data_IF_566888839421
#
_entry.id   IF_566888839421
#
_cell.length_a   1.000
_cell.length_b   1.000
_cell.length_c   1.000
_cell.angle_alpha   90.00
_cell.angle_beta   90.00
_cell.angle_gamma   90.00
#
_symmetry.space_group_name_H-M   'P 1'
#
loop_
_entity.id
_entity.type
_entity.pdbx_description
1 polymer ?
#
# COMPACT_ATOMS: atom_id res chain seq x y z
N UNK A 1 24.02 -18.70 84.38
CA UNK A 1 25.22 -17.65 84.57
C UNK A 1 25.56 -16.60 83.58
N UNK A 2 25.72 -15.26 84.00
CA UNK A 2 25.91 -14.17 83.03
C UNK A 2 25.53 -13.96 81.58
N UNK A 3 24.37 -13.22 81.38
CA UNK A 3 24.57 -11.39 81.41
C UNK A 3 25.58 -10.37 80.01
N UNK A 4 25.06 -10.24 78.89
CA UNK A 4 25.46 -8.85 78.72
C UNK A 4 24.43 -8.61 77.44
N UNK A 5 23.49 -7.56 77.61
CA UNK A 5 23.23 -5.87 77.36
C UNK A 5 23.82 -5.84 76.27
N UNK A 6 23.38 -5.64 75.13
CA UNK A 6 22.30 -4.43 74.61
C UNK A 6 22.64 -3.27 73.61
N UNK A 7 22.18 -3.31 72.68
CA UNK A 7 22.17 -1.50 71.95
C UNK A 7 21.37 -1.51 70.97
N UNK A 8 20.31 -0.88 70.84
CA UNK A 8 19.15 -0.32 70.07
C UNK A 8 20.14 0.44 69.17
N UNK A 9 20.14 0.32 67.98
CA UNK A 9 19.93 1.57 67.00
C UNK A 9 18.80 1.40 65.80
N UNK A 10 18.00 1.97 65.69
CA UNK A 10 16.94 2.96 65.15
C UNK A 10 17.53 3.19 63.65
N UNK A 11 17.45 2.08 62.67
CA UNK A 11 17.54 2.33 61.43
C UNK A 11 16.34 2.15 60.45
N UNK A 12 15.52 3.94 60.17
CA UNK A 12 14.60 4.16 58.96
C UNK A 12 14.79 3.47 57.92
N UNK A 13 13.65 2.35 57.82
CA UNK A 13 13.95 2.08 56.42
C UNK A 13 12.77 3.19 55.69
N UNK A 14 13.25 3.73 54.87
CA UNK A 14 13.05 4.26 53.63
C UNK A 14 12.44 3.36 52.55
N UNK A 15 11.13 3.45 52.62
CA UNK A 15 10.36 2.51 51.04
C UNK A 15 10.70 3.33 50.16
N UNK A 16 11.46 2.76 49.26
CA UNK A 16 11.62 2.94 47.47
C UNK A 16 10.48 2.13 46.96
N UNK A 17 9.53 2.95 46.67
CA UNK A 17 8.57 1.90 45.95
C UNK A 17 9.08 2.08 44.35
N UNK A 18 9.81 0.98 44.12
CA UNK A 18 10.70 1.05 42.79
C UNK A 18 9.60 -0.06 41.99
N UNK A 19 8.56 1.11 40.64
CA UNK A 19 7.64 0.38 40.23
C UNK A 19 8.78 -0.31 39.06
N UNK A 20 8.24 -1.38 39.16
CA UNK A 20 8.35 -2.80 37.90
C UNK A 20 7.92 -2.22 36.32
N UNK A 21 8.79 -1.25 35.96
CA UNK A 21 8.79 -0.69 34.87
C UNK A 21 9.43 -1.51 33.52
N UNK A 22 8.42 -2.69 32.88
CA UNK A 22 9.12 -3.61 31.81
C UNK A 22 10.14 -2.66 31.00
N UNK A 23 11.05 -3.42 30.74
CA UNK A 23 11.52 -2.38 29.97
C UNK A 23 12.21 -3.15 28.37
N UNK A 24 11.49 -2.39 27.92
CA UNK A 24 11.22 -2.54 26.65
C UNK A 24 12.51 -2.37 25.96
N UNK A 25 13.21 -3.87 25.43
CA UNK A 25 14.17 -3.81 24.70
C UNK A 25 14.35 -2.53 23.74
N UNK A 26 15.31 -1.55 23.71
CA UNK A 26 15.10 -0.46 22.45
C UNK A 26 16.07 -0.96 21.67
N UNK A 27 16.67 -2.20 21.58
CA UNK A 27 17.87 -2.60 20.79
C UNK A 27 17.99 -2.94 19.37
N UNK A 28 16.78 -3.12 18.81
CA UNK A 28 16.26 -3.90 17.30
C UNK A 28 15.41 -2.95 16.48
N UNK A 29 14.99 -1.09 16.98
CA UNK A 29 14.77 -0.86 16.08
C UNK A 29 15.26 0.98 15.22
N UNK A 30 16.90 0.60 15.86
CA UNK A 30 17.40 1.50 15.48
C UNK A 30 18.45 1.50 14.35
N UNK A 31 18.66 0.20 13.81
CA UNK A 31 19.28 0.24 12.15
C UNK A 31 18.73 0.24 11.20
N UNK A 32 17.46 0.45 11.42
CA UNK A 32 16.68 1.25 10.01
C UNK A 32 17.10 2.87 9.62
N UNK A 33 18.25 2.66 9.17
CA UNK A 33 18.91 3.79 9.11
C UNK A 33 18.29 4.77 7.74
N UNK A 34 16.95 5.24 7.32
CA UNK A 34 16.91 5.68 6.32
C UNK A 34 17.18 6.90 6.11
N UNK A 35 17.97 7.74 6.52
CA UNK A 35 18.37 8.88 6.75
C UNK A 35 17.98 9.73 5.19
N UNK A 36 17.55 10.79 6.01
CA UNK A 36 17.16 12.42 5.39
C UNK A 36 17.22 12.62 3.76
N UNK A 37 17.55 11.67 2.83
CA UNK A 37 17.23 12.05 1.74
C UNK A 37 16.21 11.26 0.79
N UNK A 38 15.01 10.89 1.61
CA UNK A 38 14.12 10.63 0.83
C UNK A 38 13.62 12.01 -0.27
N UNK A 39 14.08 11.92 -1.71
CA UNK A 39 13.75 13.09 -2.18
C UNK A 39 12.72 13.03 -2.24
N UNK A 40 11.99 14.69 -1.64
CA UNK A 40 11.04 15.26 -1.97
C UNK A 40 9.84 15.02 -2.63
N UNK A 41 9.66 14.02 -3.24
CA UNK A 41 8.47 14.39 -4.71
C UNK A 41 7.27 15.18 -4.68
N UNK A 42 7.51 15.87 -3.66
CA UNK A 42 6.74 17.79 -3.03
C UNK A 42 7.03 18.09 -4.07
N UNK A 43 6.85 18.85 -5.51
CA UNK A 43 7.00 19.97 -5.75
C UNK A 43 6.53 21.09 -5.15
N UNK A 44 7.20 22.58 -5.07
CA UNK A 44 6.86 23.66 -4.44
C UNK A 44 5.37 24.07 -4.55
N UNK A 45 4.66 24.73 -3.58
CA UNK A 45 3.73 24.55 -3.11
C UNK A 45 2.27 24.83 -3.72
N UNK A 46 2.71 25.85 -5.33
CA UNK A 46 1.59 26.28 -6.14
C UNK A 46 1.42 25.29 -6.63
N UNK A 47 2.35 24.05 -7.69
CA UNK A 47 2.30 23.25 -8.45
C UNK A 47 1.74 22.02 -7.38
N UNK A 48 2.02 21.46 -6.25
CA UNK A 48 1.33 20.70 -5.14
C UNK A 48 -0.12 20.50 -5.33
N UNK A 49 -0.57 21.67 -5.33
CA UNK A 49 -2.08 21.62 -5.82
C UNK A 49 -3.29 21.15 -6.68
N UNK A 50 -2.20 21.26 -7.45
CA UNK A 50 -2.49 20.74 -9.03
C UNK A 50 -2.42 19.26 -9.60
N UNK A 51 -1.74 18.63 -8.82
CA UNK A 51 -1.78 17.05 -9.12
C UNK A 51 -1.93 16.12 -7.44
N UNK A 52 -2.14 15.14 -7.85
CA UNK A 52 -2.05 14.18 -6.87
C UNK A 52 -1.12 13.26 -7.24
N UNK A 53 -0.49 12.07 -6.02
CA UNK A 53 0.05 10.88 -6.50
C UNK A 53 -0.37 10.04 -5.96
N UNK A 54 -0.56 8.76 -6.77
CA UNK A 54 -1.73 7.74 -6.62
C UNK A 54 -0.81 6.50 -6.55
N UNK A 55 -0.30 5.49 -5.43
CA UNK A 55 0.12 4.63 -5.36
C UNK A 55 -0.76 3.14 -5.10
N UNK A 56 0.33 2.48 -5.21
CA UNK A 56 -0.38 0.83 -4.31
C UNK A 56 1.07 0.18 -3.96
N UNK A 57 0.39 -0.41 -3.01
CA UNK A 57 1.47 -1.14 -2.20
C UNK A 57 1.37 -2.35 -1.68
N UNK A 58 1.86 -3.85 -2.01
CA UNK A 58 1.36 -4.84 -1.18
C UNK A 58 2.28 -5.17 0.35
N UNK A 59 1.41 -4.49 1.32
CA UNK A 59 1.81 -4.63 2.91
C UNK A 59 2.06 -5.71 3.30
N UNK A 60 2.82 -6.73 2.87
CA UNK A 60 2.72 -8.21 3.14
C UNK A 60 2.00 -8.12 4.74
N UNK A 61 1.15 -8.79 5.13
CA UNK A 61 0.54 -8.88 5.86
C UNK A 61 -0.06 -8.18 6.64
N UNK A 62 -0.20 -7.02 6.73
CA UNK A 62 -0.50 -5.67 7.50
C UNK A 62 -1.42 -5.52 8.47
N UNK A 63 -0.90 -5.77 9.89
CA UNK A 63 -2.12 -5.65 10.91
C UNK A 63 -1.73 -7.01 11.94
N UNK A 64 -0.76 -7.75 11.16
CA UNK A 64 -0.99 -9.28 11.53
C UNK A 64 0.48 -9.49 11.92
N UNK A 65 1.45 -9.05 11.04
CA UNK A 65 2.94 -9.34 11.06
C UNK A 65 3.67 -8.26 11.86
N UNK A 66 4.82 -8.42 12.82
CA UNK A 66 5.35 -6.75 12.99
C UNK A 66 5.51 -6.02 11.90
N UNK A 67 5.31 -4.89 11.90
CA UNK A 67 5.86 -3.68 11.36
C UNK A 67 6.51 -2.36 12.01
N UNK A 68 7.63 -1.77 11.33
CA UNK A 68 7.78 -0.65 11.67
C UNK A 68 7.04 0.67 10.79
N UNK A 69 5.95 0.60 11.50
CA UNK A 69 5.32 2.03 10.95
C UNK A 69 5.63 3.34 10.93
N UNK A 70 6.57 3.51 11.59
CA UNK A 70 6.86 4.65 11.31
C UNK A 70 8.04 4.79 10.11
N UNK A 71 8.49 4.03 9.98
CA UNK A 71 9.70 3.81 8.49
C UNK A 71 8.24 3.70 7.27
N UNK A 72 7.37 2.61 7.50
CA UNK A 72 6.00 2.72 6.52
C UNK A 72 5.39 4.19 6.31
N UNK A 73 4.99 5.15 7.46
CA UNK A 73 4.47 6.33 7.29
C UNK A 73 5.56 7.26 6.60
N UNK A 74 7.08 7.30 6.86
CA UNK A 74 7.79 7.77 6.32
C UNK A 74 8.04 7.83 4.65
N UNK A 75 7.66 6.60 4.40
CA UNK A 75 7.87 5.86 2.76
C UNK A 75 6.50 6.67 2.26
N UNK A 76 5.30 6.13 2.36
CA UNK A 76 3.93 6.35 2.04
C UNK A 76 3.41 7.71 2.19
N UNK A 77 3.86 8.38 3.17
CA UNK A 77 3.69 9.78 3.24
C UNK A 77 4.14 10.70 2.04
N UNK A 78 4.67 10.30 0.61
CA UNK A 78 5.34 10.44 -0.60
C UNK A 78 4.22 10.70 -1.52
N UNK A 79 2.59 9.83 -0.91
CA UNK A 79 1.84 9.93 -1.85
C UNK A 79 0.55 10.27 -1.56
N UNK A 80 -0.42 10.82 -1.90
CA UNK A 80 -1.81 11.59 -1.19
C UNK A 80 -2.73 10.27 -0.98
N UNK A 81 -2.84 9.43 -2.21
CA UNK A 81 -3.27 8.39 -2.22
C UNK A 81 -3.14 7.04 -2.50
N UNK A 82 -3.00 5.80 -1.38
CA UNK A 82 -2.39 4.64 -2.01
C UNK A 82 -3.61 3.57 -1.16
N UNK A 83 -3.35 2.77 -2.54
CA UNK A 83 -3.82 1.18 -2.72
C UNK A 83 -2.98 0.37 -1.84
N UNK A 84 -3.94 -0.53 -1.24
CA UNK A 84 -3.09 -1.60 0.48
C UNK A 84 -3.46 -3.08 0.17
N UNK A 85 -3.05 -3.54 -0.24
CA UNK A 85 -3.03 -5.33 -0.77
C UNK A 85 -2.44 -6.06 0.61
N UNK A 86 -2.85 -7.36 0.78
CA UNK A 86 -2.61 -7.81 2.23
C UNK A 86 -2.97 -7.07 3.33
N UNK A 87 -4.03 -6.70 3.56
CA UNK A 87 -4.75 -6.35 5.06
C UNK A 87 -5.12 -7.07 6.05
N UNK A 88 -4.63 -8.14 6.79
CA UNK A 88 -4.97 -9.05 7.57
C UNK A 88 -5.98 -8.75 8.43
N UNK A 89 -5.60 -7.42 8.96
CA UNK A 89 -6.74 -6.90 9.89
C UNK A 89 -6.69 -5.27 10.28
N UNK A 90 -7.72 -4.95 9.82
CA UNK A 90 -8.05 -3.05 9.86
C UNK A 90 -7.35 -2.54 11.33
N UNK A 91 -6.70 -2.87 12.21
CA UNK A 91 -5.88 -2.83 12.80
C UNK A 91 -4.22 -2.08 12.72
N UNK A 92 -4.39 -2.53 11.47
CA UNK A 92 -2.53 -2.37 10.85
C UNK A 92 -3.10 -0.93 9.79
N UNK A 93 -4.09 -0.44 8.92
CA UNK A 93 -4.48 0.39 8.63
C UNK A 93 -4.65 1.83 9.65
N UNK A 94 -5.40 1.42 10.68
CA UNK A 94 -5.52 2.13 11.92
C UNK A 94 -4.53 2.98 12.55
N UNK A 95 -3.81 1.72 12.87
CA UNK A 95 -1.97 1.93 13.06
C UNK A 95 -1.07 2.95 12.20
N UNK A 96 -1.31 2.62 10.71
CA UNK A 96 -0.47 3.58 9.60
C UNK A 96 -1.28 4.63 9.74
N UNK A 97 -2.01 5.10 9.92
CA UNK A 97 -2.98 6.19 9.40
C UNK A 97 -2.99 7.24 11.01
N UNK A 98 -2.40 6.77 12.19
CA UNK A 98 -1.99 7.49 13.45
C UNK A 98 -1.00 7.34 13.17
N UNK A 99 0.57 7.03 12.76
CA UNK A 99 1.70 7.19 12.08
C UNK A 99 2.00 8.02 11.25
N UNK A 100 1.01 8.41 10.07
CA UNK A 100 0.84 9.23 9.00
C UNK A 100 0.33 10.69 9.49
N UNK A 101 -0.17 10.60 9.77
CA UNK A 101 -1.22 12.01 11.15
C UNK A 101 -0.14 12.49 11.48
N UNK A 102 0.67 11.53 12.65
CA UNK A 102 1.94 11.99 12.89
C UNK A 102 2.99 13.24 12.87
N UNK A 103 3.19 12.22 11.77
CA UNK A 103 4.32 12.26 11.18
C UNK A 103 4.10 13.47 10.03
N UNK A 104 3.05 13.78 9.11
CA UNK A 104 2.54 14.81 8.25
C UNK A 104 1.85 16.47 9.05
N UNK A 105 1.35 16.00 10.18
CA UNK A 105 0.46 16.85 10.95
C UNK A 105 -0.46 17.39 9.96
N UNK A 106 -0.89 16.51 9.25
CA UNK A 106 -1.96 16.10 8.07
C UNK A 106 -3.25 15.20 8.60
N UNK A 107 -4.59 15.63 8.01
CA UNK A 107 -5.26 14.35 8.19
C UNK A 107 -5.10 13.15 7.12
N UNK A 108 -5.22 12.37 7.60
CA UNK A 108 -5.49 10.65 6.79
C UNK A 108 -6.70 10.17 7.66
N UNK A 109 -7.30 9.45 5.85
CA UNK A 109 -7.97 8.92 6.43
C UNK A 109 -7.96 7.20 5.57
N UNK A 110 -8.71 6.40 5.50
CA UNK A 110 -9.03 5.27 4.97
C UNK A 110 -10.22 4.66 4.84
N UNK A 111 -10.40 3.77 3.85
CA UNK A 111 -11.43 3.04 3.56
C UNK A 111 -10.70 1.55 3.25
N UNK A 112 -12.04 0.07 3.77
CA UNK A 112 -11.41 -1.21 3.64
C UNK A 112 -12.87 -1.54 3.20
N UNK A 113 -12.16 -2.69 2.40
CA UNK A 113 -13.49 -3.84 1.93
C UNK A 113 -13.99 -4.56 2.98
N UNK A 114 -15.47 -4.61 2.51
CA UNK A 114 -16.50 -4.71 3.39
C UNK A 114 -16.46 -6.30 3.85
N UNK A 115 -15.88 -7.16 3.04
CA UNK A 115 -15.10 -8.23 3.35
C UNK A 115 -13.40 -9.12 3.25
N UNK A 116 -13.30 -9.94 3.37
CA UNK A 116 -12.14 -10.70 2.85
C UNK A 116 -12.23 -11.33 1.93
N UNK A 117 -11.46 -11.65 1.12
CA UNK A 117 -11.02 -12.08 -0.54
C UNK A 117 -10.34 -13.58 0.09
N UNK A 118 -10.24 -14.62 -0.76
CA UNK A 118 -9.02 -15.02 -0.65
C UNK A 118 -9.44 -16.71 -0.55
N UNK A 119 -8.53 -17.49 -0.55
CA UNK A 119 -8.40 -19.07 0.20
C UNK A 119 -9.02 -19.45 1.28
N UNK A 120 -9.19 -20.00 1.44
CA UNK A 120 -9.72 -20.77 2.92
C UNK A 120 -8.69 -20.55 4.06
N UNK A 121 -7.23 -20.63 3.43
CA UNK A 121 -6.42 -20.62 4.41
C UNK A 121 -5.50 -19.37 4.56
N UNK A 122 -6.06 -18.43 3.87
CA UNK A 122 -5.42 -17.23 3.83
C UNK A 122 -6.19 -16.21 3.12
N UNK A 123 -6.79 -15.47 4.19
CA UNK A 123 -7.81 -14.27 3.67
C UNK A 123 -6.99 -12.41 3.99
N UNK A 124 -7.64 -11.67 2.74
CA UNK A 124 -7.21 -10.48 3.29
C UNK A 124 -8.60 -9.34 2.93
N UNK A 125 -8.63 -7.72 3.33
CA UNK A 125 -8.85 -7.17 2.91
C UNK A 125 -8.26 -5.93 2.09
N UNK A 126 -8.91 -5.22 1.22
CA UNK A 126 -8.52 -4.13 0.40
C UNK A 126 -8.22 -2.92 1.39
N UNK A 127 -7.28 -2.29 1.31
CA UNK A 127 -7.45 -1.14 2.22
C UNK A 127 -7.06 0.11 1.28
N UNK A 128 -7.46 1.25 1.00
CA UNK A 128 -7.56 2.98 0.93
C UNK A 128 -6.84 3.86 1.85
N UNK A 129 -5.52 4.52 2.09
CA UNK A 129 -5.57 5.37 2.80
C UNK A 129 -4.91 6.65 2.34
N UNK A 130 -5.20 7.81 2.29
CA UNK A 130 -5.80 9.21 1.21
C UNK A 130 -5.30 10.14 1.92
N UNK A 131 -4.92 10.93 1.80
CA UNK A 131 -4.93 12.72 2.49
C UNK A 131 -6.09 12.96 2.60
N UNK A 132 -6.83 13.42 3.74
CA UNK A 132 -8.63 13.80 3.53
C UNK A 132 -8.41 15.19 2.87
N UNK A 133 -7.91 15.93 2.81
CA UNK A 133 -7.95 17.08 2.47
C UNK A 133 -7.89 17.20 0.60
N UNK A 134 -6.92 16.37 -0.19
CA UNK A 134 -6.54 16.06 -1.06
C UNK A 134 -8.08 15.82 -2.16
N UNK A 135 -9.41 15.12 -1.47
CA UNK A 135 -10.36 14.68 -2.09
C UNK A 135 -11.18 14.82 -1.29
N UNK A 136 -12.59 15.36 -2.58
CA UNK A 136 -13.97 16.42 -2.37
C UNK A 136 -14.82 14.88 -1.79
N UNK A 137 -14.45 13.82 -2.79
CA UNK A 137 -15.35 12.45 -2.76
C UNK A 137 -14.77 11.09 -2.43
N UNK A 138 -14.95 10.44 -2.06
CA UNK A 138 -14.48 8.75 -1.48
C UNK A 138 -15.85 8.12 -1.64
N UNK A 139 -16.10 6.90 -2.64
CA UNK A 139 -17.00 6.26 -2.38
C UNK A 139 -16.86 5.08 -2.91
N UNK A 140 -16.70 4.10 -1.72
CA UNK A 140 -16.72 2.63 -2.22
C UNK A 140 -17.57 1.68 -3.21
N UNK A 141 -16.95 1.33 -4.47
CA UNK A 141 -17.82 0.84 -5.43
C UNK A 141 -18.07 -0.76 -4.86
N UNK A 142 -17.77 -1.35 -4.23
CA UNK A 142 -16.93 -2.62 -3.89
C UNK A 142 -16.22 -3.87 -4.83
N UNK A 143 -16.54 -5.31 -4.48
CA UNK A 143 -15.83 -6.10 -5.21
C UNK A 143 -15.92 -6.17 -6.55
N UNK A 144 -15.51 -7.11 -7.37
CA UNK A 144 -15.79 -7.25 -9.03
C UNK A 144 -16.90 -8.22 -8.92
N UNK A 145 -17.93 -7.87 -9.57
CA UNK A 145 -18.61 -9.23 -9.55
C UNK A 145 -18.42 -10.22 -10.82
N UNK A 146 -17.85 -11.29 -10.81
CA UNK A 146 -17.46 -11.96 -11.72
C UNK A 146 -18.38 -12.56 -12.90
N UNK A 147 -18.45 -12.56 -14.04
CA UNK A 147 -19.19 -12.94 -15.24
C UNK A 147 -19.26 -14.28 -14.38
N UNK A 148 -18.25 -15.36 -14.81
CA UNK A 148 -18.16 -16.54 -14.60
C UNK A 148 -17.26 -16.78 -13.14
N UNK A 149 -17.21 -18.03 -12.56
CA UNK A 149 -17.59 -18.56 -11.39
C UNK A 149 -16.05 -18.67 -11.24
N UNK A 150 -14.87 -18.49 -10.19
CA UNK A 150 -14.09 -18.61 -10.00
C UNK A 150 -12.72 -17.71 -10.93
N UNK A 151 -13.51 -16.79 -11.43
CA UNK A 151 -12.23 -15.98 -12.26
C UNK A 151 -11.18 -15.37 -11.45
N UNK A 152 -11.07 -15.25 -10.32
CA UNK A 152 -10.28 -14.51 -9.50
C UNK A 152 -10.11 -15.19 -7.91
N UNK A 153 -8.73 -15.66 -7.33
CA UNK A 153 -8.93 -15.88 -6.11
C UNK A 153 -9.57 -14.99 -5.02
N UNK A 154 -9.04 -13.40 -5.37
CA UNK A 154 -9.36 -12.40 -4.97
C UNK A 154 -9.92 -11.75 -5.96
N UNK A 155 -11.00 -11.59 -5.61
CA UNK A 155 -12.14 -10.28 -6.73
C UNK A 155 -11.36 -8.93 -6.21
N UNK A 156 -10.81 -8.51 -7.38
CA UNK A 156 -10.57 -6.95 -7.15
C UNK A 156 -11.66 -5.90 -6.62
N UNK A 157 -11.07 -5.02 -5.89
CA UNK A 157 -11.82 -3.92 -5.16
C UNK A 157 -11.81 -2.37 -6.11
N UNK A 158 -12.41 -1.50 -6.03
CA UNK A 158 -12.97 -0.47 -6.50
C UNK A 158 -13.65 0.47 -5.82
N UNK A 159 -12.98 1.97 -5.50
CA UNK A 159 -13.46 3.05 -5.16
C UNK A 159 -13.07 4.04 -6.21
N UNK A 160 -14.40 4.94 -6.30
CA UNK A 160 -14.35 6.49 -6.59
C UNK A 160 -13.91 7.29 -6.18
N UNK A 161 -13.09 8.43 -6.86
CA UNK A 161 -12.29 9.31 -5.38
C UNK A 161 -12.72 10.51 -7.03
N UNK A 162 -12.62 12.02 -5.99
CA UNK A 162 -12.87 13.04 -7.10
C UNK A 162 -11.88 14.07 -5.97
N UNK A 163 -10.50 14.26 -6.45
CA UNK A 163 -9.76 15.15 -6.58
C UNK A 163 -9.36 16.27 -7.34
N UNK A 164 -9.89 17.58 -7.19
CA UNK A 164 -10.30 18.90 -7.95
C UNK A 164 -11.27 18.48 -9.12
N UNK A 165 -11.20 19.02 -10.15
CA UNK A 165 -11.67 18.39 -11.52
C UNK A 165 -11.34 16.94 -11.71
N UNK A 166 -10.72 16.34 -11.40
CA UNK A 166 -10.13 14.41 -11.75
C UNK A 166 -11.04 13.66 -10.92
N UNK A 167 -11.52 13.43 -11.71
CA UNK A 167 -12.57 11.98 -10.66
C UNK A 167 -12.08 10.45 -11.22
N UNK A 168 -11.98 9.41 -10.46
CA UNK A 168 -11.87 8.27 -11.03
C UNK A 168 -12.28 7.21 -10.39
N UNK A 169 -11.79 5.90 -11.26
CA UNK A 169 -12.29 4.40 -10.21
C UNK A 169 -10.87 4.07 -9.70
N UNK A 170 -10.51 3.83 -8.49
CA UNK A 170 -9.33 3.55 -8.58
C UNK A 170 -10.01 1.90 -7.96
N UNK A 171 -9.21 0.82 -8.98
CA UNK A 171 -9.13 -0.65 -8.44
C UNK A 171 -8.54 -1.40 -7.95
N UNK A 172 -8.11 -1.72 -6.95
CA UNK A 172 -7.19 -2.60 -6.30
C UNK A 172 -6.85 -4.24 -6.50
N UNK A 173 -5.99 -4.49 -7.19
CA UNK A 173 -5.79 -6.15 -6.90
C UNK A 173 -4.79 -6.65 -6.58
N UNK A 174 -4.99 -8.03 -6.31
CA UNK A 174 -3.60 -9.07 -6.05
C UNK A 174 -4.45 -10.46 -6.41
N UNK A 175 -3.51 -10.57 -7.40
CA UNK A 175 -3.84 -11.51 -8.26
C UNK A 175 -3.06 -13.32 -7.95
N UNK A 176 -3.56 -14.46 -7.84
CA UNK A 176 -3.46 -15.33 -7.24
C UNK A 176 -1.53 -15.34 -7.33
N UNK A 177 -0.58 -16.06 -6.52
CA UNK A 177 0.60 -16.42 -6.70
C UNK A 177 0.21 -18.14 -7.27
N UNK A 178 -0.50 -18.78 -6.51
CA UNK A 178 -0.51 -20.30 -7.35
C UNK A 178 0.79 -20.90 -6.86
N UNK A 179 0.41 -22.58 -7.12
CA UNK A 179 1.44 -23.53 -7.44
C UNK A 179 1.86 -23.70 -9.14
N UNK A 180 1.17 -22.92 -10.09
CA UNK A 180 1.15 -23.12 -10.94
C UNK A 180 1.14 -21.81 -12.01
N UNK A 181 2.04 -21.58 -12.54
CA UNK A 181 2.09 -20.07 -13.52
C UNK A 181 0.86 -19.86 -14.61
N UNK A 182 0.30 -21.18 -15.00
CA UNK A 182 -1.07 -21.16 -16.06
C UNK A 182 -2.35 -20.74 -14.66
N UNK A 183 -2.09 -20.49 -13.62
CA UNK A 183 -3.42 -19.68 -12.93
C UNK A 183 -2.83 -18.45 -13.07
N UNK A 184 -1.91 -17.91 -12.78
CA UNK A 184 -1.36 -16.24 -13.13
C UNK A 184 -2.23 -15.93 -13.99
N UNK A 185 -1.84 -16.61 -15.28
CA UNK A 185 -2.68 -16.22 -16.37
C UNK A 185 -3.49 -16.03 -17.10
N UNK A 186 -4.19 -17.23 -16.29
CA UNK A 186 -6.02 -17.23 -16.44
C UNK A 186 -6.74 -15.89 -15.58
N UNK A 187 -5.96 -15.25 -14.54
CA UNK A 187 -6.25 -14.25 -13.77
C UNK A 187 -5.73 -13.30 -14.39
N UNK A 188 -4.97 -13.18 -15.15
CA UNK A 188 -4.41 -12.15 -15.66
C UNK A 188 -5.30 -11.74 -17.13
N UNK A 189 -5.89 -12.66 -17.77
CA UNK A 189 -5.99 -12.61 -19.02
C UNK A 189 -8.22 -12.00 -18.51
N UNK A 190 -8.50 -11.96 -17.06
CA UNK A 190 -9.69 -11.54 -17.04
C UNK A 190 -9.79 -10.24 -16.24
N UNK A 191 -8.68 -9.68 -16.35
CA UNK A 191 -9.06 -8.24 -16.50
C UNK A 191 -9.38 -7.09 -17.12
N UNK A 192 -9.71 -7.77 -18.18
CA UNK A 192 -10.60 -7.06 -19.27
C UNK A 192 -11.95 -7.17 -18.32
N UNK A 193 -12.21 -7.85 -17.98
CA UNK A 193 -13.51 -8.10 -17.20
C UNK A 193 -13.83 -6.65 -16.05
N UNK A 194 -12.69 -6.91 -15.57
CA UNK A 194 -12.57 -6.26 -14.55
C UNK A 194 -12.84 -4.67 -15.24
N UNK A 195 -11.87 -3.96 -15.94
CA UNK A 195 -12.26 -2.87 -16.17
C UNK A 195 -13.68 -2.34 -16.50
N UNK A 196 -14.17 -3.26 -17.91
CA UNK A 196 -15.64 -3.42 -18.34
C UNK A 196 -16.77 -2.68 -17.41
N UNK A 197 -16.11 -3.70 -16.49
CA UNK A 197 -17.09 -4.02 -15.10
C UNK A 197 -17.20 -2.38 -14.49
N UNK A 198 -16.22 -2.27 -13.51
CA UNK A 198 -16.04 -0.82 -13.39
C UNK A 198 -16.56 0.49 -14.12
N UNK A 199 -16.06 0.19 -15.38
CA UNK A 199 -16.27 1.51 -16.42
C UNK A 199 -17.89 1.54 -16.49
N UNK A 200 -18.74 0.51 -16.56
CA UNK A 200 -20.12 0.25 -16.63
C UNK A 200 -20.57 0.77 -15.04
N UNK A 201 -20.17 0.20 -14.05
CA UNK A 201 -21.07 0.11 -12.73
C UNK A 201 -20.57 1.73 -11.78
N UNK A 202 -19.74 2.41 -12.28
CA UNK A 202 -19.54 3.31 -12.30
C UNK A 202 -19.83 5.00 -13.04
N UNK A 203 -20.03 4.62 -14.26
CA UNK A 203 -20.31 5.52 -15.30
C UNK A 203 -19.05 6.60 -15.83
N UNK A 204 -17.80 6.20 -14.66
CA UNK A 204 -16.67 6.64 -15.00
C UNK A 204 -15.66 6.40 -16.11
N UNK A 205 -15.27 7.07 -16.71
CA UNK A 205 -14.63 6.76 -18.03
C UNK A 205 -12.92 6.64 -17.45
N UNK A 206 -12.50 7.15 -16.09
CA UNK A 206 -10.87 7.18 -15.46
C UNK A 206 -11.10 5.94 -14.72
N UNK A 207 -10.79 5.00 -15.27
CA UNK A 207 -10.50 3.05 -14.69
C UNK A 207 -8.76 3.18 -14.28
N UNK A 208 -8.37 3.04 -13.11
CA UNK A 208 -7.14 2.89 -12.93
C UNK A 208 -7.06 1.39 -12.27
N UNK A 209 -6.53 0.59 -12.72
CA UNK A 209 -6.15 -0.50 -11.93
C UNK A 209 -5.03 -0.34 -11.75
N UNK A 210 -4.37 -1.10 -10.46
CA UNK A 210 -3.35 -1.16 -10.14
C UNK A 210 -3.10 -2.17 -9.08
N UNK A 211 -1.80 -2.81 -8.19
CA UNK A 211 -1.53 -4.06 -7.61
C UNK A 211 -0.55 -4.94 -7.90
N UNK A 212 -0.63 -5.83 -6.98
CA UNK A 212 0.18 -7.42 -7.18
C UNK A 212 -0.25 -8.33 -8.43
N UNK A 213 0.09 -8.12 -9.41
CA UNK A 213 -0.34 -9.08 -10.65
C UNK A 213 0.07 -10.52 -10.37
N UNK A 214 1.03 -10.60 -10.02
CA UNK A 214 2.23 -11.86 -9.48
C UNK A 214 2.41 -12.59 -11.11
N UNK A 215 2.42 -11.20 -11.77
CA UNK A 215 2.88 -11.58 -13.46
C UNK A 215 3.29 -10.46 -14.14
N UNK A 216 4.62 -10.33 -14.74
CA UNK A 216 5.02 -8.85 -15.46
C UNK A 216 3.67 -8.70 -16.37
N UNK A 217 3.82 -6.79 -16.24
CA UNK A 217 2.18 -6.64 -17.06
C UNK A 217 2.85 -6.78 -18.44
N UNK A 218 3.87 -6.70 -19.51
CA UNK A 218 4.13 -7.33 -20.54
C UNK A 218 3.46 -8.67 -20.97
N UNK A 219 2.96 -9.42 -20.24
CA UNK A 219 2.49 -10.84 -19.96
C UNK A 219 1.76 -10.57 -20.98
N UNK A 220 1.23 -11.56 -22.42
CA UNK A 220 0.63 -12.18 -23.41
C UNK A 220 -0.61 -11.93 -22.68
N UNK A 221 -1.00 -12.70 -21.58
CA UNK A 221 -1.88 -12.98 -21.06
C UNK A 221 -2.95 -11.61 -20.68
N UNK A 222 -2.32 -10.40 -20.70
CA UNK A 222 -2.98 -9.21 -20.78
C UNK A 222 -3.26 -8.44 -22.23
N UNK A 223 -3.43 -9.35 -23.08
CA UNK A 223 -3.59 -8.79 -24.80
C UNK A 223 -5.18 -8.38 -25.09
N UNK A 224 -6.07 -9.03 -23.77
CA UNK A 224 -7.36 -9.26 -24.26
C UNK A 224 -7.64 -7.15 -23.32
N UNK A 225 -7.02 -6.87 -22.54
CA UNK A 225 -7.25 -5.82 -21.60
C UNK A 225 -6.29 -4.39 -22.62
N UNK A 226 -5.28 -4.93 -23.28
CA UNK A 226 -4.41 -3.86 -24.00
C UNK A 226 -5.48 -4.01 -25.48
N UNK A 227 -5.73 -4.74 -26.15
CA UNK A 227 -6.33 -4.68 -27.61
C UNK A 227 -7.99 -4.51 -27.84
N UNK A 228 -8.52 -4.84 -26.63
CA UNK A 228 -10.05 -4.81 -26.84
C UNK A 228 -10.31 -3.31 -25.84
N UNK A 229 -10.15 -3.24 -24.95
CA UNK A 229 -10.12 -1.89 -24.12
C UNK A 229 -9.05 -0.59 -23.89
N UNK A 230 -8.51 -0.97 -25.22
CA UNK A 230 -6.73 0.46 -24.84
C UNK A 230 -6.37 0.32 -23.52
N UNK A 231 -6.44 -0.70 -22.73
CA UNK A 231 -5.58 -0.41 -21.52
C UNK A 231 -4.34 -0.46 -21.60
N UNK A 232 -2.97 -0.18 -21.06
CA UNK A 232 -1.96 -0.13 -21.23
C UNK A 232 -1.04 -0.26 -19.48
N UNK A 233 -0.21 -0.87 -19.35
CA UNK A 233 0.57 -0.63 -18.04
C UNK A 233 1.78 0.62 -17.89
N UNK A 234 1.68 0.77 -17.21
CA UNK A 234 2.79 2.18 -16.72
C UNK A 234 4.09 2.04 -16.76
N UNK A 235 4.70 1.07 -16.12
CA UNK A 235 5.80 0.33 -15.64
C UNK A 235 6.20 -0.41 -16.88
N UNK A 236 7.27 -0.30 -17.39
CA UNK A 236 8.45 -1.68 -18.43
C UNK A 236 8.79 -2.33 -17.05
N UNK A 237 8.08 -3.85 -16.97
CA UNK A 237 9.11 -4.72 -16.41
C UNK A 237 10.19 -5.08 -16.45
N UNK A 238 10.70 -4.49 -17.59
CA UNK A 238 12.40 -4.83 -18.09
C UNK A 238 13.31 -4.04 -17.10
N UNK A 239 12.59 -2.77 -16.74
CA UNK A 239 13.07 -1.57 -15.75
C UNK A 239 12.80 -1.33 -14.38
N UNK A 240 11.99 -1.98 -14.22
CA UNK A 240 10.83 -1.83 -12.82
C UNK A 240 10.74 -3.11 -12.21
N UNK A 241 12.01 -3.56 -11.26
CA UNK A 241 11.61 -4.68 -10.06
C UNK A 241 10.84 -3.93 -8.89
N UNK A 242 9.84 -4.90 -8.59
CA UNK A 242 9.10 -4.40 -7.53
C UNK A 242 8.97 -5.30 -6.23
N UNK A 243 9.70 -6.47 -6.74
CA UNK A 243 9.50 -7.21 -5.29
C UNK A 243 11.27 -7.50 -4.84
N UNK A 244 11.16 -8.15 -3.59
CA UNK A 244 12.39 -8.02 -2.86
C UNK A 244 12.61 -9.53 -2.68
N UNK A 245 14.23 -10.06 -2.62
CA UNK A 245 14.57 -11.39 -1.67
C UNK A 245 15.53 -10.70 -0.47
N UNK A 246 15.67 -11.55 0.12
CA UNK A 246 16.75 -10.70 1.07
C UNK A 246 18.19 -10.38 1.12
N UNK A 247 18.43 -10.49 -0.53
CA UNK A 247 19.79 -9.74 -1.22
C UNK A 247 19.23 -8.71 -2.23
N UNK A 248 17.90 -8.37 -3.18
CA UNK A 248 17.91 -8.04 -4.22
C UNK A 248 16.65 -8.07 -4.44
N UNK A 249 16.51 -6.44 -5.67
CA UNK A 249 15.26 -6.65 -6.53
C UNK A 249 15.13 -7.90 -7.15
N UNK A 250 13.68 -8.67 -7.62
CA UNK A 250 13.59 -10.00 -8.24
C UNK A 250 12.70 -9.94 -9.38
N UNK A 251 11.29 -9.17 -9.06
CA UNK A 251 9.74 -9.67 -10.09
C UNK A 251 9.73 -8.18 -10.28
N UNK A 252 8.94 -8.15 -11.05
CA UNK A 252 8.02 -6.48 -11.31
C UNK A 252 6.52 -7.35 -11.37
N UNK A 253 6.28 -7.44 -10.69
CA UNK A 253 4.91 -7.99 -10.64
C UNK A 253 3.86 -6.87 -9.93
N UNK A 254 4.38 -5.72 -9.42
CA UNK A 254 2.82 -4.50 -9.43
C UNK A 254 3.13 -3.70 -10.34
N UNK A 255 1.90 -3.26 -10.67
CA UNK A 255 2.32 -2.17 -11.89
C UNK A 255 0.53 -1.36 -11.86
N UNK A 256 0.46 -0.36 -13.00
CA UNK A 256 -0.60 0.07 -12.83
C UNK A 256 -1.30 0.24 -14.31
N UNK A 257 -2.68 -0.16 -14.98
CA UNK A 257 -2.88 -0.02 -15.90
C UNK A 257 -4.35 0.49 -16.03
N UNK A 258 -3.75 1.77 -17.37
CA UNK A 258 -4.84 2.75 -17.92
C UNK A 258 -5.47 2.58 -19.18
N UNK A 259 -6.29 3.01 -19.33
CA UNK A 259 -6.49 3.78 -20.89
C UNK A 259 -6.27 5.46 -21.06
N UNK A 260 -4.97 5.36 -21.76
CA UNK A 260 -4.18 6.80 -21.98
C UNK A 260 -5.16 7.61 -22.98
N UNK A 261 -6.06 7.12 -23.39
CA UNK A 261 -7.26 7.96 -24.42
C UNK A 261 -8.36 8.70 -23.74
N UNK A 262 -8.45 7.62 -22.23
CA UNK A 262 -9.09 8.24 -21.86
C UNK A 262 -8.52 9.48 -20.09
N UNK A 263 -8.02 8.53 -19.20
CA UNK A 263 -7.33 8.99 -18.21
C UNK A 263 -6.21 10.14 -19.05
N UNK A 264 -6.10 11.15 -19.42
CA UNK A 264 -5.72 12.10 -19.87
C UNK A 264 -4.94 12.99 -19.04
N UNK A 265 -5.47 13.00 -17.59
CA UNK A 265 -4.98 13.98 -16.18
C UNK A 265 -3.62 12.77 -16.13
N UNK A 266 -3.68 11.69 -16.35
CA UNK A 266 -2.35 11.37 -16.30
C UNK A 266 -0.51 11.86 -17.06
N UNK A 267 0.01 12.42 -16.49
CA UNK A 267 1.04 13.49 -16.57
C UNK A 267 2.49 12.57 -17.06
N UNK A 268 2.22 11.57 -17.52
CA UNK A 268 3.52 10.68 -17.55
C UNK A 268 4.56 10.81 -16.61
N UNK A 269 4.37 10.04 -15.29
CA UNK A 269 5.14 10.26 -14.38
C UNK A 269 4.63 8.56 -13.45
N UNK A 270 5.27 7.86 -13.50
CA UNK A 270 5.00 6.95 -12.81
C UNK A 270 6.75 5.99 -12.75
N UNK A 271 6.32 5.57 -11.60
CA UNK A 271 7.43 4.42 -11.07
C UNK A 271 7.72 3.60 -10.13
N UNK A 272 9.03 2.98 -9.50
CA UNK A 272 8.98 2.54 -8.63
C UNK A 272 9.53 2.74 -7.23
N UNK A 273 9.26 3.23 -6.10
CA UNK A 273 9.78 4.31 -5.34
C UNK A 273 10.59 3.34 -4.43
N UNK A 274 11.40 3.59 -5.06
CA UNK A 274 12.57 2.17 -4.27
C UNK A 274 13.29 3.26 -3.18
N UNK A 275 13.00 2.86 -1.73
CA UNK A 275 13.49 3.45 -0.81
C UNK A 275 15.05 2.63 -0.38
N UNK A 276 14.80 1.57 -0.23
CA UNK A 276 15.77 0.50 -0.09
C UNK A 276 17.04 0.89 -0.13
N UNK A 277 18.04 0.96 0.79
CA UNK A 277 19.69 1.66 0.72
C UNK A 277 20.06 0.85 1.56
N UNK A 278 21.78 1.20 1.41
CA UNK A 278 22.73 0.18 1.63
C UNK A 278 22.43 -1.08 1.58
N UNK A 279 21.52 -1.64 0.94
CA UNK A 279 21.89 -3.19 0.69
C UNK A 279 20.65 -4.05 2.06
N UNK A 280 20.04 -3.11 2.36
CA UNK A 280 18.98 -3.69 3.81
C UNK A 280 17.87 -4.17 3.39
N UNK A 281 18.20 -5.05 2.53
CA UNK A 281 16.65 -5.77 1.66
C UNK A 281 16.27 -6.50 2.78
N UNK A 282 16.96 -7.93 3.44
CA UNK A 282 16.61 -8.54 4.63
C UNK A 282 15.52 -7.76 5.52
N UNK A 283 15.88 -7.05 6.18
CA UNK A 283 15.60 -6.24 6.92
C UNK A 283 14.39 -5.33 6.52
N UNK A 284 14.10 -5.03 5.75
CA UNK A 284 12.91 -3.93 4.94
C UNK A 284 12.12 -5.09 4.38
N UNK A 285 12.31 -6.23 3.82
CA UNK A 285 11.41 -7.63 4.00
C UNK A 285 10.74 -7.67 5.33
N UNK A 286 11.62 -8.09 6.48
CA UNK A 286 10.98 -8.45 7.36
C UNK A 286 10.10 -7.64 7.81
N UNK A 287 10.23 -6.04 8.12
CA UNK A 287 9.95 -5.39 9.06
C UNK A 287 8.59 -4.07 8.09
N UNK A 288 9.19 -4.22 6.71
CA UNK A 288 7.73 -3.15 5.92
C UNK A 288 6.94 -4.27 5.29
N UNK A 289 7.97 -4.46 3.98
CA UNK A 289 7.38 -5.41 2.78
C UNK A 289 8.23 -6.14 1.98
N UNK A 290 7.59 -7.21 1.07
CA UNK A 290 8.58 -7.99 0.38
C UNK A 290 8.47 -7.09 -1.06
N UNK A 291 7.59 -5.94 -0.98
CA UNK A 291 7.23 -5.00 -2.36
C UNK A 291 7.92 -3.71 -2.41
N UNK A 292 7.85 -3.10 -3.00
CA UNK A 292 8.18 -1.63 -2.83
C UNK A 292 6.92 -1.29 -3.63
N UNK A 293 6.39 0.06 -3.52
CA UNK A 293 5.56 1.23 -3.34
C UNK A 293 5.95 1.34 -4.87
N UNK A 294 4.49 1.20 -5.86
CA UNK A 294 4.35 2.16 -6.95
C UNK A 294 3.72 3.17 -7.19
N UNK A 295 3.81 3.98 -8.13
CA UNK A 295 3.18 5.17 -8.21
C UNK A 295 3.06 5.92 -9.38
N UNK A 296 1.50 6.23 -9.98
CA UNK A 296 1.64 7.36 -10.73
C UNK A 296 1.05 8.75 -10.46
N UNK A 297 1.23 9.50 -10.86
CA UNK A 297 0.77 11.08 -10.68
C UNK A 297 0.06 11.63 -11.98
N UNK A 298 -1.30 12.16 -11.40
CA UNK A 298 -2.41 13.24 -12.29
C UNK A 298 -2.56 14.41 -12.01
N UNK A 299 -2.71 15.15 -13.10
CA UNK A 299 -3.27 16.28 -12.91
C UNK A 299 -5.13 16.43 -12.41
N UNK A 300 -4.82 17.32 -11.49
CA UNK A 300 -6.37 17.71 -10.83
C UNK A 300 -7.15 19.08 -11.42
N UNK A 301 -6.15 19.86 -12.55
CA UNK A 301 -7.09 21.32 -12.98
C UNK A 301 -8.00 21.01 -13.78
N UNK A 302 -8.01 19.70 -14.89
CA UNK A 302 -9.42 19.89 -15.83
C UNK A 302 -9.50 18.43 -15.62
N UNK A 303 -11.30 18.31 -15.99
CA UNK A 303 -11.42 16.94 -16.12
C UNK A 303 -11.55 16.53 -17.66
N UNK A 304 -10.87 16.14 -18.74
CA UNK A 304 -10.92 16.07 -19.91
C UNK A 304 -11.38 14.88 -20.40
N UNK A 305 -12.66 14.02 -19.98
CA UNK A 305 -13.35 13.27 -20.65
C UNK A 305 -15.05 13.38 -21.07
#
# INVERSE_FOLDING_TARGET
MKNIKGVFLLLLFFCFLTGCGKFFDKSNSSEINIDQEITDMSGEGAEKDRKITIASFNAMRLGEKEKNYEVMAKVLSNFDLIGIEEVMHEKGLKKLKAYLNKLTGEKWEYIISENSVGSEGYREYYGYIYRKEKFQEVRKLGFYKEKNENEFMREPYGAYFKSGNFDFVYVICHSIFGDKEKQRLIEASNYINVYEYFLKESGESDVIIAGDFNVPADSPAFGNLKENAGVSYLLSPEENLTTLSDERLVSSYDNFFINKEKTKEFIENSGVYNFVKNDNYAIIKKYISDHLPIFSEYSTENDLD
#
